data_IF_672093078370
#
_entry.id   IF_672093078370
#
_cell.length_a   1.000
_cell.length_b   1.000
_cell.length_c   1.000
_cell.angle_alpha   90.00
_cell.angle_beta   90.00
_cell.angle_gamma   90.00
#
_symmetry.space_group_name_H-M   'P 1'
#
loop_
_entity.id
_entity.type
_entity.pdbx_description
1 polymer ?
#
# COMPACT_ATOMS: atom_id res chain seq x y z
N UNK A 1 -18.35 12.15 -6.05
CA UNK A 1 -17.38 10.42 -5.74
C UNK A 1 -18.38 10.31 -4.38
N UNK A 2 -18.25 8.65 -4.17
CA UNK A 2 -19.58 8.06 -3.00
C UNK A 2 -18.13 8.14 -1.82
N UNK A 3 -18.63 8.57 -0.96
CA UNK A 3 -17.80 8.34 0.24
C UNK A 3 -18.37 7.36 1.37
N UNK A 4 -17.81 5.78 1.25
CA UNK A 4 -17.79 4.60 2.31
C UNK A 4 -16.61 4.75 3.18
N UNK A 5 -17.56 4.06 4.41
CA UNK A 5 -16.39 3.54 5.53
C UNK A 5 -16.52 2.29 5.43
N UNK A 6 -15.25 1.83 5.38
CA UNK A 6 -14.88 0.37 5.00
C UNK A 6 -14.27 -0.65 6.26
N UNK A 7 -14.72 -1.21 7.11
CA UNK A 7 -14.11 -1.91 8.11
C UNK A 7 -13.85 -3.22 8.02
N UNK A 8 -12.24 -3.39 8.24
CA UNK A 8 -10.96 -4.52 8.30
C UNK A 8 -11.27 -4.64 10.00
N UNK A 9 -11.86 -5.92 9.62
CA UNK A 9 -11.78 -6.64 11.22
C UNK A 9 -11.09 -7.74 11.45
N UNK A 10 -10.43 -7.58 12.32
CA UNK A 10 -9.19 -8.76 12.83
C UNK A 10 -9.84 -9.32 13.93
N UNK A 11 -9.69 -10.86 14.01
CA UNK A 11 -9.95 -11.48 15.02
C UNK A 11 -8.42 -11.74 15.76
N UNK A 12 -8.55 -12.76 17.00
CA UNK A 12 -6.81 -13.01 17.82
C UNK A 12 -6.30 -13.98 16.65
N UNK A 13 -6.78 -14.99 15.79
CA UNK A 13 -6.24 -15.65 14.85
C UNK A 13 -5.45 -15.33 13.49
N UNK A 14 -5.62 -13.61 13.20
CA UNK A 14 -5.61 -12.79 12.32
C UNK A 14 -6.16 -12.90 11.00
N UNK A 15 -7.40 -13.52 11.52
CA UNK A 15 -8.58 -13.89 10.20
C UNK A 15 -9.11 -12.64 10.46
N UNK A 16 -9.69 -12.08 8.85
CA UNK A 16 -10.06 -10.84 8.34
C UNK A 16 -11.95 -11.83 8.16
N UNK A 17 -12.75 -10.79 8.76
CA UNK A 17 -14.40 -10.98 8.90
C UNK A 17 -14.83 -10.13 7.53
N UNK A 18 -15.30 -11.23 6.53
CA UNK A 18 -15.89 -10.31 5.04
C UNK A 18 -17.36 -10.91 4.71
N UNK A 19 -18.19 -10.26 4.40
CA UNK A 19 -19.88 -10.32 3.96
C UNK A 19 -19.84 -10.71 2.39
N UNK A 20 -20.86 -10.89 2.28
CA UNK A 20 -21.16 -11.37 0.90
C UNK A 20 -22.36 -10.36 0.56
N UNK A 21 -22.10 -9.67 -0.69
CA UNK A 21 -22.82 -8.51 -0.96
C UNK A 21 -23.88 -9.06 -1.80
N UNK A 22 -25.48 -8.53 -1.33
CA UNK A 22 -26.42 -8.54 -1.85
C UNK A 22 -26.31 -8.58 -3.35
N UNK A 23 -27.49 -9.67 -3.76
CA UNK A 23 -26.84 -10.32 -5.92
C UNK A 23 -27.61 -8.48 -6.00
N UNK A 24 -28.54 -8.00 -5.95
CA UNK A 24 -28.86 -6.71 -6.23
C UNK A 24 -28.27 -5.26 -6.42
N UNK A 25 -26.90 -6.08 -5.48
CA UNK A 25 -26.16 -4.38 -5.41
C UNK A 25 -24.81 -4.61 -6.69
N UNK A 26 -24.47 -3.47 -6.80
CA UNK A 26 -23.38 -3.13 -8.05
C UNK A 26 -21.99 -4.18 -7.97
N UNK A 27 -21.86 -5.08 -8.81
CA UNK A 27 -21.27 -6.69 -8.08
C UNK A 27 -21.51 -7.16 -7.56
N UNK A 28 -22.72 -7.36 -7.19
CA UNK A 28 -23.71 -8.41 -6.71
C UNK A 28 -22.93 -9.82 -6.52
N UNK A 29 -22.59 -10.45 -5.02
CA UNK A 29 -22.51 -12.10 -4.96
C UNK A 29 -21.04 -12.25 -4.72
N UNK A 30 -19.92 -10.84 -5.39
CA UNK A 30 -18.63 -10.75 -4.57
C UNK A 30 -18.66 -10.82 -3.42
N UNK A 31 -17.17 -11.40 -2.86
CA UNK A 31 -17.18 -10.92 -0.93
C UNK A 31 -16.41 -9.86 -1.08
N UNK A 32 -16.92 -8.88 0.38
CA UNK A 32 -16.53 -7.92 0.31
C UNK A 32 -15.87 -7.19 2.22
N UNK A 33 -14.85 -6.60 2.01
CA UNK A 33 -14.76 -5.91 3.66
C UNK A 33 -16.40 -5.25 3.77
N UNK A 34 -16.77 -5.32 4.91
CA UNK A 34 -18.32 -4.50 5.31
C UNK A 34 -17.74 -3.02 5.71
N UNK A 35 -18.76 -2.19 6.10
CA UNK A 35 -19.04 -1.42 5.83
C UNK A 35 -20.09 -0.36 4.66
N UNK A 36 -20.31 0.68 4.68
CA UNK A 36 -21.75 1.66 3.70
C UNK A 36 -21.06 3.40 3.80
N UNK A 37 -22.13 3.28 3.29
CA UNK A 37 -22.12 5.20 2.75
C UNK A 37 -22.02 5.85 4.03
N UNK A 38 -21.49 7.28 3.52
CA UNK A 38 -20.85 7.81 4.99
C UNK A 38 -22.15 9.00 4.66
N UNK A 39 -22.93 9.47 5.60
CA UNK A 39 -24.08 10.16 5.37
C UNK A 39 -23.58 11.70 4.66
N UNK A 40 -24.22 12.90 4.94
CA UNK A 40 -23.76 13.73 5.16
C UNK A 40 -23.84 14.47 6.08
N UNK A 41 -22.66 15.25 6.51
CA UNK A 41 -22.28 15.78 7.79
C UNK A 41 -21.61 14.56 8.75
N UNK A 42 -21.71 13.08 8.68
CA UNK A 42 -21.52 12.39 9.07
C UNK A 42 -19.99 11.96 9.20
N UNK A 43 -19.05 11.92 10.26
CA UNK A 43 -17.69 11.25 10.25
C UNK A 43 -17.80 9.82 10.02
N UNK A 44 -16.65 9.70 8.72
CA UNK A 44 -16.23 8.77 8.79
C UNK A 44 -16.49 6.81 9.56
N UNK A 45 -15.53 7.53 11.02
CA UNK A 45 -15.71 6.65 11.85
C UNK A 45 -16.95 6.43 12.86
N UNK A 46 -17.98 7.30 12.63
CA UNK A 46 -19.17 7.01 12.93
C UNK A 46 -20.30 6.37 12.12
N UNK A 47 -20.87 6.87 11.04
CA UNK A 47 -20.68 5.81 9.57
C UNK A 47 -19.99 4.26 9.90
N UNK A 48 -18.93 3.95 9.96
CA UNK A 48 -18.41 3.12 10.37
C UNK A 48 -18.78 1.93 11.70
N UNK A 49 -19.18 2.48 12.65
CA UNK A 49 -19.58 2.40 14.00
C UNK A 49 -20.98 1.59 13.71
N UNK A 50 -21.70 2.73 12.96
CA UNK A 50 -23.23 2.52 12.68
C UNK A 50 -23.26 1.28 11.72
N UNK A 51 -22.84 1.27 10.52
CA UNK A 51 -22.86 0.31 9.67
C UNK A 51 -22.16 -1.54 9.92
N UNK A 52 -21.46 -1.22 10.63
CA UNK A 52 -20.54 -2.47 11.78
C UNK A 52 -21.99 -3.14 12.54
N UNK A 53 -22.12 -2.07 13.19
CA UNK A 53 -23.52 -2.30 14.41
C UNK A 53 -25.04 -3.03 13.41
N UNK A 54 -25.29 -2.49 12.56
CA UNK A 54 -26.31 -2.31 11.69
C UNK A 54 -26.21 -3.88 10.71
N UNK A 55 -24.89 -4.27 10.39
CA UNK A 55 -24.96 -5.53 9.03
C UNK A 55 -24.40 -6.30 9.85
N UNK A 56 -23.72 -5.97 10.95
CA UNK A 56 -22.99 -7.15 11.12
C UNK A 56 -23.02 -7.87 13.05
N UNK A 57 -24.03 -6.96 13.73
CA UNK A 57 -23.84 -6.91 15.01
C UNK A 57 -22.47 -6.92 15.68
N UNK A 58 -21.82 -5.88 15.38
CA UNK A 58 -20.19 -5.34 15.63
C UNK A 58 -20.39 -3.93 16.21
N UNK A 59 -20.11 -4.09 17.42
CA UNK A 59 -19.87 -2.43 18.07
C UNK A 59 -18.41 -2.13 18.40
N UNK A 60 -17.61 -1.53 17.48
CA UNK A 60 -16.52 -0.97 17.48
C UNK A 60 -15.52 -0.28 18.64
N UNK A 61 -14.89 -1.14 19.46
CA UNK A 61 -14.39 0.17 20.43
C UNK A 61 -13.28 0.62 19.83
N UNK A 62 -12.39 0.44 19.24
CA UNK A 62 -11.29 0.89 19.19
C UNK A 62 -11.14 0.61 17.12
N UNK A 63 -10.99 1.27 16.35
CA UNK A 63 -10.28 1.57 14.91
C UNK A 63 -9.45 2.51 14.64
N UNK A 64 -8.64 2.39 13.94
CA UNK A 64 -7.20 2.85 13.39
C UNK A 64 -7.85 3.34 11.67
N UNK A 65 -7.54 4.65 11.52
CA UNK A 65 -7.26 4.49 10.03
C UNK A 65 -5.94 3.85 9.57
N UNK A 66 -6.38 2.92 8.74
CA UNK A 66 -5.66 2.52 7.47
C UNK A 66 -5.00 2.78 6.45
N UNK A 67 -5.81 2.46 5.38
CA UNK A 67 -5.67 2.88 4.15
C UNK A 67 -6.94 4.25 3.28
N UNK A 68 -6.60 4.55 2.16
CA UNK A 68 -8.18 5.10 1.64
C UNK A 68 -7.55 4.24 -0.10
N UNK A 69 -8.70 4.37 -0.39
CA UNK A 69 -8.83 3.71 -1.61
C UNK A 69 -9.67 4.80 -2.84
N UNK A 70 -9.16 5.01 -3.68
CA UNK A 70 -10.08 5.91 -4.68
C UNK A 70 -10.22 5.19 -6.05
N UNK A 71 -11.16 5.04 -6.43
CA UNK A 71 -11.63 4.25 -7.41
C UNK A 71 -13.02 4.66 -8.38
N UNK A 72 -12.89 4.89 -9.67
CA UNK A 72 -13.61 5.29 -10.70
C UNK A 72 -13.95 4.17 -11.24
N UNK A 73 -15.39 3.87 -11.15
CA UNK A 73 -15.96 2.30 -12.06
C UNK A 73 -16.52 3.49 -12.87
N UNK A 74 -17.04 3.00 -14.57
CA UNK A 74 -17.63 3.23 -15.68
C UNK A 74 -18.98 4.63 -14.85
N UNK A 75 -19.57 4.04 -13.84
CA UNK A 75 -21.01 4.83 -13.96
C UNK A 75 -20.73 5.89 -12.02
N UNK A 76 -19.28 5.53 -11.49
CA UNK A 76 -19.76 6.25 -10.14
C UNK A 76 -18.43 5.89 -9.95
N UNK A 77 -17.76 7.01 -9.92
CA UNK A 77 -16.33 7.68 -8.27
C UNK A 77 -16.77 6.94 -7.05
N UNK A 78 -15.87 5.99 -6.57
CA UNK A 78 -15.81 5.67 -5.31
C UNK A 78 -14.76 6.30 -4.28
N UNK A 79 -15.10 6.44 -2.85
CA UNK A 79 -13.60 6.43 -2.10
C UNK A 79 -13.82 5.83 -0.89
N UNK A 80 -13.32 5.16 -0.72
CA UNK A 80 -13.10 3.81 0.72
C UNK A 80 -12.12 4.83 1.07
N UNK A 81 -12.72 5.04 2.69
CA UNK A 81 -12.00 5.30 4.05
C UNK A 81 -11.99 3.92 4.98
N UNK A 82 -10.40 3.40 4.56
CA UNK A 82 -10.86 2.00 5.45
C UNK A 82 -10.31 1.97 7.24
N UNK A 83 -10.79 1.74 7.48
CA UNK A 83 -10.23 1.34 8.99
C UNK A 83 -9.91 0.17 9.39
N UNK A 84 -8.60 -0.49 10.28
CA UNK A 84 -8.66 -1.29 11.01
C UNK A 84 -9.25 -1.74 12.19
N UNK A 85 -10.23 -2.23 12.51
CA UNK A 85 -11.15 -2.38 13.88
C UNK A 85 -10.12 -3.63 15.05
N UNK A 86 -9.25 -2.95 15.41
CA UNK A 86 -8.69 -3.69 16.21
C UNK A 86 -9.14 -4.22 18.15
N UNK A 87 -10.37 -3.88 17.66
CA UNK A 87 -11.14 -4.42 19.52
C UNK A 87 -12.92 -3.93 18.85
N UNK A 88 -13.25 -4.99 19.47
CA UNK A 88 -15.12 -5.06 18.97
C UNK A 88 -16.06 -5.81 20.07
N UNK A 89 -16.86 -5.56 20.71
CA UNK A 89 -17.84 -6.40 21.41
C UNK A 89 -18.87 -6.92 20.47
N UNK A 90 -19.86 -7.77 20.59
CA UNK A 90 -20.61 -8.67 20.17
C UNK A 90 -19.87 -9.77 19.36
N UNK A 91 -21.15 -10.56 18.34
CA UNK A 91 -20.92 -12.04 17.88
C UNK A 91 -21.15 -11.51 16.39
N UNK A 92 -20.09 -11.48 15.56
CA UNK A 92 -20.37 -11.33 14.41
C UNK A 92 -21.38 -12.01 13.27
N UNK A 93 -22.59 -11.46 12.81
CA UNK A 93 -23.57 -12.24 12.27
C UNK A 93 -24.24 -11.45 11.32
N UNK A 94 -24.76 -11.84 10.08
CA UNK A 94 -25.08 -11.19 9.16
C UNK A 94 -26.28 -10.84 9.27
N UNK A 95 -26.99 -9.65 9.65
CA UNK A 95 -27.95 -9.10 10.06
C UNK A 95 -29.20 -9.19 8.97
N UNK A 96 -28.44 -8.73 7.83
CA UNK A 96 -29.61 -8.70 6.66
C UNK A 96 -29.74 -9.94 5.90
N UNK A 97 -29.13 -11.51 6.67
CA UNK A 97 -29.31 -12.49 6.44
C UNK A 97 -28.03 -13.20 5.28
N UNK A 98 -27.10 -12.16 4.76
CA UNK A 98 -26.17 -12.17 3.94
C UNK A 98 -24.80 -12.95 4.77
N UNK A 99 -24.47 -14.01 4.06
CA UNK A 99 -23.69 -14.95 4.23
C UNK A 99 -22.33 -14.22 4.67
N UNK A 100 -21.50 -14.86 6.50
CA UNK A 100 -20.04 -13.70 6.59
C UNK A 100 -18.86 -15.07 6.87
N UNK A 101 -18.14 -14.50 6.67
CA UNK A 101 -16.75 -15.42 6.61
C UNK A 101 -15.45 -14.84 7.19
N UNK A 102 -15.12 -15.68 8.30
CA UNK A 102 -13.53 -15.67 8.90
C UNK A 102 -12.74 -16.19 7.60
N UNK A 103 -11.74 -15.35 7.30
CA UNK A 103 -10.52 -15.88 6.35
C UNK A 103 -9.52 -15.46 6.93
N UNK A 104 -7.85 -16.31 6.71
CA UNK A 104 -7.05 -15.67 7.05
C UNK A 104 -6.89 -15.00 5.58
N UNK A 105 -5.53 -13.87 6.05
CA UNK A 105 -5.61 -12.44 4.73
C UNK A 105 -5.28 -13.39 3.67
N UNK A 106 -3.81 -14.34 4.08
CA UNK A 106 -3.36 -15.22 2.88
C UNK A 106 -4.54 -16.16 1.92
N UNK A 107 -5.65 -16.30 2.18
CA UNK A 107 -6.18 -16.97 1.65
C UNK A 107 -7.56 -16.51 1.19
N UNK A 108 -7.36 -14.96 0.96
CA UNK A 108 -8.27 -14.21 0.08
C UNK A 108 -8.46 -13.96 -1.79
N UNK A 109 -8.78 -14.68 -1.82
CA UNK A 109 -9.02 -14.75 -3.59
C UNK A 109 -9.28 -13.49 -3.92
N UNK A 110 -8.18 -12.36 -4.36
CA UNK A 110 -8.68 -11.03 -5.08
C UNK A 110 -9.64 -11.08 -6.08
N UNK A 111 -9.47 -12.12 -6.88
CA UNK A 111 -10.96 -12.04 -8.12
C UNK A 111 -11.84 -12.38 -7.56
N UNK A 112 -12.13 -12.75 -6.59
CA UNK A 112 -13.33 -12.71 -5.50
C UNK A 112 -14.17 -11.48 -4.70
N UNK A 113 -13.51 -10.26 -5.20
CA UNK A 113 -14.14 -8.68 -4.51
C UNK A 113 -13.92 -8.00 -5.68
N UNK A 114 -14.71 -6.84 -5.53
CA UNK A 114 -14.99 -5.70 -6.04
C UNK A 114 -13.35 -4.96 -6.60
N UNK A 115 -13.26 -4.30 -7.69
CA UNK A 115 -11.66 -3.68 -7.91
C UNK A 115 -11.33 -2.83 -6.86
N UNK A 116 -11.72 -2.02 -6.37
CA UNK A 116 -11.76 -1.19 -5.07
C UNK A 116 -10.98 -2.00 -3.84
N UNK A 117 -11.71 -3.22 -3.10
CA UNK A 117 -11.36 -3.98 -2.70
C UNK A 117 -9.86 -4.68 -2.70
N UNK A 118 -9.15 -4.86 -3.47
CA UNK A 118 -8.13 -5.44 -4.13
C UNK A 118 -6.84 -4.57 -3.53
N UNK A 119 -6.98 -3.54 -3.38
CA UNK A 119 -5.85 -2.12 -2.63
C UNK A 119 -6.17 -2.86 -1.36
N UNK A 120 -7.00 -3.21 -0.67
CA UNK A 120 -7.07 -3.25 0.57
C UNK A 120 -6.48 -4.75 0.84
N UNK A 121 -6.70 -6.08 0.39
CA UNK A 121 -5.89 -6.88 0.32
C UNK A 121 -4.51 -6.79 0.16
N UNK A 122 -4.20 -5.88 -1.16
CA UNK A 122 -2.94 -5.69 -0.96
C UNK A 122 -2.35 -4.90 0.06
N UNK A 123 -2.96 -3.83 0.81
CA UNK A 123 -2.26 -3.14 2.00
C UNK A 123 -2.11 -4.43 2.99
N UNK A 124 -3.46 -5.11 2.92
CA UNK A 124 -2.87 -6.24 4.37
C UNK A 124 -1.82 -7.60 4.63
N UNK A 125 -1.07 -7.19 3.18
CA UNK A 125 -0.41 -8.34 2.69
C UNK A 125 1.12 -7.55 2.29
N UNK A 126 0.91 -6.60 2.71
CA UNK A 126 2.39 -5.05 2.52
C UNK A 126 3.63 -6.12 3.49
N UNK A 127 4.57 -6.35 2.81
CA UNK A 127 5.82 -6.72 3.51
C UNK A 127 6.19 -5.55 4.70
N UNK A 128 6.88 -6.11 5.72
CA UNK A 128 7.69 -5.09 6.52
C UNK A 128 8.85 -4.61 6.02
N UNK A 129 9.40 -5.35 4.63
CA UNK A 129 10.70 -5.17 3.94
C UNK A 129 10.87 -4.41 2.94
N UNK A 130 10.95 -3.33 2.23
CA UNK A 130 11.09 -3.17 0.83
C UNK A 130 12.91 -2.89 0.49
N UNK A 131 13.49 -3.95 -0.10
CA UNK A 131 14.63 -3.35 -0.77
C UNK A 131 15.10 -2.63 -1.77
N UNK A 132 16.16 -2.18 -2.09
CA UNK A 132 15.64 -1.30 -3.43
C UNK A 132 17.32 -1.75 -4.00
N UNK A 133 17.20 -1.72 -4.94
CA UNK A 133 18.08 -2.24 -6.47
C UNK A 133 18.62 -1.34 -6.92
N UNK A 134 19.53 -0.53 -7.08
CA UNK A 134 20.07 0.77 -7.80
C UNK A 134 21.40 0.68 -7.88
N UNK A 135 21.89 1.11 -9.01
CA UNK A 135 23.14 1.51 -9.87
C UNK A 135 24.42 1.81 -8.77
N UNK A 136 24.39 2.00 -7.70
CA UNK A 136 25.36 1.88 -6.70
C UNK A 136 25.75 0.32 -5.84
N UNK A 137 25.19 -0.64 -6.55
CA UNK A 137 25.33 -1.90 -6.68
C UNK A 137 25.94 -2.29 -7.50
N UNK A 138 26.33 -1.96 -8.08
CA UNK A 138 27.34 -2.34 -9.29
C UNK A 138 26.72 -2.08 -11.03
N UNK A 139 27.02 -2.65 -11.87
CA UNK A 139 26.94 -2.90 -13.34
C UNK A 139 25.43 -3.62 -13.07
N UNK A 140 25.27 -3.72 -14.42
CA UNK A 140 23.42 -4.20 -14.80
C UNK A 140 23.60 -6.18 -14.71
N UNK A 141 24.77 -6.52 -14.53
CA UNK A 141 24.81 -8.01 -14.39
C UNK A 141 25.24 -8.07 -12.42
N UNK A 142 25.56 -7.13 -12.06
CA UNK A 142 25.69 -7.28 -10.60
C UNK A 142 24.19 -6.96 -10.07
N UNK A 143 23.27 -5.76 -10.47
CA UNK A 143 22.17 -5.61 -9.93
C UNK A 143 21.11 -7.00 -10.77
N UNK A 144 21.57 -7.34 -11.25
CA UNK A 144 20.33 -8.66 -11.51
C UNK A 144 20.37 -9.73 -10.16
N UNK A 145 22.12 -10.34 -10.37
CA UNK A 145 22.34 -10.76 -9.63
C UNK A 145 22.11 -10.67 -7.68
N UNK A 146 21.88 -9.18 -7.56
CA UNK A 146 21.29 -8.84 -6.02
C UNK A 146 20.36 -9.00 -6.36
N UNK A 147 19.23 -8.56 -7.19
CA UNK A 147 17.82 -9.04 -7.37
C UNK A 147 17.74 -10.21 -7.04
N UNK A 148 18.57 -11.44 -7.93
CA UNK A 148 17.95 -12.81 -7.42
C UNK A 148 18.89 -13.22 -6.02
N UNK A 149 19.36 -12.43 -5.55
CA UNK A 149 20.02 -12.87 -3.75
C UNK A 149 18.54 -12.51 -2.91
N UNK A 150 18.33 -11.31 -2.96
CA UNK A 150 16.64 -10.75 -2.51
C UNK A 150 15.84 -11.52 -2.58
N UNK A 151 15.82 -12.42 -4.07
CA UNK A 151 14.52 -13.36 -4.26
C UNK A 151 14.39 -14.40 -3.30
N UNK A 152 15.77 -15.01 -3.37
CA UNK A 152 16.36 -16.04 -2.27
C UNK A 152 16.10 -16.19 -1.35
N UNK A 153 16.33 -14.67 -0.74
CA UNK A 153 16.37 -14.76 0.56
C UNK A 153 15.03 -14.42 1.37
N UNK A 154 13.41 -14.23 0.53
CA UNK A 154 12.24 -14.51 0.76
C UNK A 154 12.03 -12.88 0.74
N UNK A 155 12.54 -11.90 0.26
CA UNK A 155 11.91 -10.38 -0.39
C UNK A 155 10.81 -10.66 -1.06
N UNK A 156 9.53 -10.42 -0.64
CA UNK A 156 8.27 -10.40 -1.63
C UNK A 156 8.19 -9.32 -2.28
N UNK A 157 8.66 -8.44 -1.98
CA UNK A 157 8.32 -6.59 -2.53
C UNK A 157 9.64 -6.06 -2.63
N UNK A 158 9.85 -5.82 -3.76
CA UNK A 158 11.76 -5.05 -4.23
C UNK A 158 10.89 -3.78 -5.06
N UNK A 159 11.81 -2.71 -4.71
CA UNK A 159 12.03 -1.45 -6.10
C UNK A 159 13.43 -1.66 -7.18
N UNK A 160 13.03 -1.50 -8.27
CA UNK A 160 13.90 -1.37 -9.22
C UNK A 160 14.48 -0.09 -9.60
N UNK A 161 15.63 0.70 -9.40
CA UNK A 161 15.77 1.96 -9.40
C UNK A 161 17.25 2.27 -10.36
N UNK A 162 17.29 2.07 -11.71
CA UNK A 162 18.67 2.99 -12.51
C UNK A 162 18.15 4.06 -13.36
N UNK A 163 18.31 4.91 -12.71
CA UNK A 163 18.16 6.49 -13.28
C UNK A 163 19.35 6.84 -13.95
N UNK A 164 20.32 6.48 -14.34
CA UNK A 164 21.93 6.59 -15.06
C UNK A 164 21.57 6.15 -16.44
N UNK A 165 20.90 4.70 -15.98
CA UNK A 165 20.63 4.31 -17.97
C UNK A 165 20.08 5.30 -18.63
N UNK A 166 20.44 5.01 -20.02
CA UNK A 166 19.24 5.57 -21.36
C UNK A 166 18.40 5.00 -21.02
N UNK A 167 17.43 5.39 -21.72
CA UNK A 167 15.60 4.98 -21.47
C UNK A 167 15.74 3.63 -22.54
N UNK A 168 16.64 3.15 -23.39
CA UNK A 168 16.56 1.96 -24.16
C UNK A 168 17.22 0.73 -22.98
N UNK A 169 17.88 1.42 -22.48
CA UNK A 169 19.18 0.35 -21.63
C UNK A 169 18.16 0.07 -20.16
N UNK A 170 17.51 0.74 -19.67
CA UNK A 170 16.83 0.90 -18.51
C UNK A 170 15.41 0.14 -18.88
N UNK A 171 14.83 -0.03 -19.83
CA UNK A 171 13.84 -0.91 -20.96
C UNK A 171 14.15 -1.99 -20.77
N UNK A 172 15.34 -2.02 -21.59
CA UNK A 172 16.25 -3.77 -21.26
C UNK A 172 15.93 -4.47 -19.70
N UNK A 173 16.70 -3.83 -18.92
CA UNK A 173 17.38 -4.31 -17.83
C UNK A 173 15.79 -4.53 -17.03
N UNK A 174 14.91 -3.55 -16.89
CA UNK A 174 13.73 -3.66 -16.34
C UNK A 174 12.73 -4.73 -16.53
N UNK A 175 12.77 -4.77 -18.02
CA UNK A 175 12.20 -5.99 -18.63
C UNK A 175 12.73 -7.43 -18.09
N UNK A 176 13.85 -7.30 -18.01
CA UNK A 176 14.37 -8.71 -17.67
C UNK A 176 14.26 -8.53 -15.52
N UNK A 177 14.03 -7.97 -14.88
CA UNK A 177 13.99 -8.04 -13.92
C UNK A 177 12.39 -8.27 -13.24
N UNK A 178 11.48 -8.10 -14.25
CA UNK A 178 10.20 -7.98 -13.57
C UNK A 178 10.11 -8.94 -14.48
N UNK A 179 10.62 -10.02 -15.67
CA UNK A 179 10.27 -11.29 -15.70
C UNK A 179 10.97 -12.53 -14.43
N UNK A 180 11.98 -12.06 -14.18
CA UNK A 180 12.37 -12.50 -12.79
C UNK A 180 11.78 -12.66 -11.84
N UNK A 181 11.04 -11.43 -11.38
CA UNK A 181 10.42 -11.22 -10.05
C UNK A 181 8.54 -12.07 -10.29
N UNK A 182 8.52 -12.18 -11.81
CA UNK A 182 6.84 -12.26 -11.76
C UNK A 182 7.12 -13.96 -11.79
N UNK A 183 7.90 -14.57 -12.20
CA UNK A 183 8.44 -16.34 -12.61
C UNK A 183 8.37 -16.43 -10.52
N UNK A 184 9.23 -15.65 -9.99
CA UNK A 184 9.10 -16.08 -8.13
C UNK A 184 8.13 -15.48 -6.97
N UNK A 185 7.36 -15.23 -7.93
CA UNK A 185 6.12 -14.47 -7.34
C UNK A 185 6.63 -12.75 -6.41
N UNK A 186 7.65 -12.32 -6.95
CA UNK A 186 7.46 -11.08 -6.25
C UNK A 186 7.30 -9.52 -7.44
N UNK A 187 7.29 -8.73 -6.21
CA UNK A 187 6.25 -7.58 -6.56
C UNK A 187 7.65 -6.56 -6.65
N UNK A 188 7.43 -6.62 -8.17
CA UNK A 188 8.77 -5.18 -8.77
C UNK A 188 8.02 -3.82 -9.19
N UNK A 189 8.07 -3.14 -8.29
CA UNK A 189 8.03 -1.69 -8.17
C UNK A 189 9.29 -0.79 -9.03
N UNK A 190 8.58 -0.33 -10.73
CA UNK A 190 9.66 0.40 -11.21
C UNK A 190 9.76 1.27 -11.01
N UNK A 191 10.54 2.24 -10.55
CA UNK A 191 11.12 3.97 -10.51
C UNK A 191 11.38 4.53 -11.71
N UNK A 192 10.39 4.89 -12.15
CA UNK A 192 10.70 5.62 -13.74
C UNK A 192 9.33 6.58 -14.06
N UNK A 193 9.62 7.14 -15.02
CA UNK A 193 8.30 8.05 -15.82
C UNK A 193 6.91 7.13 -15.99
N UNK A 194 6.00 7.63 -15.26
CA UNK A 194 4.49 6.79 -15.53
C UNK A 194 4.74 6.41 -17.00
N UNK A 195 4.52 6.87 -17.96
CA UNK A 195 4.31 6.74 -18.83
C UNK A 195 5.47 5.42 -19.85
N UNK A 196 6.82 5.97 -19.04
CA UNK A 196 7.69 4.92 -19.43
C UNK A 196 6.91 3.50 -19.06
N UNK A 197 6.82 3.39 -17.20
CA UNK A 197 6.92 2.46 -17.01
C UNK A 197 5.37 1.83 -17.31
N UNK A 198 4.50 2.27 -17.89
CA UNK A 198 3.10 1.74 -18.88
C UNK A 198 3.49 1.36 -20.03
N UNK A 199 4.36 1.48 -20.68
CA UNK A 199 5.00 1.31 -21.87
C UNK A 199 5.88 -0.09 -21.59
N UNK A 200 6.12 -0.50 -20.70
CA UNK A 200 6.84 -1.44 -20.13
C UNK A 200 6.03 -2.63 -19.56
N UNK A 201 4.54 -2.34 -19.43
CA UNK A 201 3.75 -3.25 -18.79
C UNK A 201 3.63 -3.34 -17.15
N UNK A 202 4.47 -2.47 -16.43
CA UNK A 202 4.58 -2.47 -14.95
C UNK A 202 3.02 -2.63 -14.16
N UNK A 203 3.51 -3.57 -13.75
CA UNK A 203 2.20 -4.00 -12.37
C UNK A 203 2.15 -2.74 -11.35
N UNK A 204 3.28 -2.30 -11.20
CA UNK A 204 3.61 -1.58 -9.90
C UNK A 204 4.71 -0.64 -10.16
N UNK A 205 4.61 0.64 -9.79
CA UNK A 205 5.41 1.73 -9.93
C UNK A 205 5.78 2.54 -8.76
N UNK A 206 6.77 2.84 -8.78
CA UNK A 206 7.54 3.46 -7.64
C UNK A 206 7.31 5.19 -8.16
N UNK A 207 6.45 6.46 -8.13
CA UNK A 207 6.86 7.45 -7.83
C UNK A 207 7.80 8.39 -6.89
N UNK A 208 8.23 9.39 -7.95
CA UNK A 208 9.31 10.53 -7.10
C UNK A 208 8.27 11.67 -7.00
N UNK A 209 9.25 12.25 -5.75
CA UNK A 209 7.97 13.11 -5.49
C UNK A 209 7.11 14.35 -5.98
N UNK A 210 8.52 14.66 -6.82
CA UNK A 210 8.03 15.56 -7.82
C UNK A 210 6.77 15.02 -8.67
N UNK A 211 6.63 13.78 -9.54
CA UNK A 211 5.47 12.92 -9.92
C UNK A 211 4.22 12.82 -9.03
N UNK A 212 4.60 12.52 -7.85
CA UNK A 212 3.34 12.44 -6.82
C UNK A 212 2.76 14.16 -7.29
N UNK A 213 3.70 15.02 -6.69
CA UNK A 213 2.89 15.98 -6.77
C UNK A 213 2.25 16.90 -8.11
N UNK A 214 3.13 16.45 -8.91
CA UNK A 214 2.62 17.01 -10.66
C UNK A 214 0.89 16.02 -10.71
N UNK A 215 0.97 14.98 -10.26
CA UNK A 215 0.02 14.08 -10.56
C UNK A 215 -1.51 14.13 -9.63
N UNK A 216 -1.73 14.88 -8.00
CA UNK A 216 -1.85 15.19 -7.47
C UNK A 216 -3.41 15.12 -7.57
N UNK A 217 -3.84 16.01 -8.60
CA UNK A 217 -5.02 16.36 -9.54
C UNK A 217 -5.84 15.31 -10.82
N UNK A 218 -4.69 14.54 -10.96
CA UNK A 218 -4.54 14.27 -12.44
C UNK A 218 -5.67 12.28 -11.74
N UNK A 219 -6.08 12.19 -11.01
CA UNK A 219 -6.74 11.29 -10.14
C UNK A 219 -7.58 10.16 -11.06
N UNK A 220 -7.49 10.29 -12.54
CA UNK A 220 -8.08 9.28 -12.92
C UNK A 220 -7.35 7.78 -12.50
N UNK A 221 -7.91 7.17 -11.61
CA UNK A 221 -7.21 5.53 -11.91
C UNK A 221 -6.76 5.00 -12.85
N UNK A 222 -5.40 5.03 -12.67
CA UNK A 222 -4.62 3.95 -13.30
C UNK A 222 -4.99 2.48 -13.11
N UNK A 223 -6.39 2.20 -13.45
CA UNK A 223 -6.69 0.89 -13.34
C UNK A 223 -5.88 -0.48 -13.35
N UNK A 224 -5.53 -1.18 -12.48
CA UNK A 224 -4.97 -2.49 -12.36
C UNK A 224 -2.98 -2.05 -11.94
N UNK A 225 -3.03 -0.60 -11.79
CA UNK A 225 -1.27 -0.49 -11.07
C UNK A 225 -1.49 -0.22 -9.94
N UNK A 226 -0.57 -0.91 -9.28
CA UNK A 226 0.06 -0.30 -8.01
C UNK A 226 0.79 0.84 -8.03
N UNK A 227 0.60 1.58 -6.97
CA UNK A 227 1.54 2.99 -6.72
C UNK A 227 2.02 2.82 -5.63
N UNK A 228 3.13 3.04 -5.81
CA UNK A 228 4.16 3.68 -4.62
C UNK A 228 4.86 5.42 -4.46
N UNK A 229 5.40 5.73 -3.49
CA UNK A 229 5.24 7.21 -3.51
C UNK A 229 6.82 7.48 -3.01
N UNK A 230 7.93 8.06 -2.94
CA UNK A 230 9.00 9.07 -2.53
C UNK A 230 8.36 10.07 -1.94
N UNK A 231 8.83 10.20 -0.34
CA UNK A 231 7.86 11.53 0.04
C UNK A 231 9.14 11.97 1.28
N UNK A 232 9.19 13.53 1.36
CA UNK A 232 9.98 14.17 2.25
C UNK A 232 9.58 14.92 3.29
N UNK A 233 7.86 15.06 2.94
CA UNK A 233 7.41 16.29 3.92
C UNK A 233 5.95 15.56 3.90
N UNK A 234 5.16 16.35 4.83
CA UNK A 234 3.63 16.39 5.13
C UNK A 234 2.82 16.74 3.38
N UNK A 235 3.12 17.72 2.92
CA UNK A 235 2.73 18.15 1.48
C UNK A 235 2.85 16.80 0.53
N UNK A 236 3.74 16.48 0.37
CA UNK A 236 4.13 14.79 -0.56
C UNK A 236 3.19 13.70 0.53
N UNK A 237 3.36 13.45 1.37
CA UNK A 237 2.43 12.53 2.01
C UNK A 237 1.11 12.71 2.06
N UNK A 238 0.52 13.91 2.20
CA UNK A 238 -1.06 13.97 1.30
C UNK A 238 -1.24 13.97 0.20
N UNK A 239 -0.51 14.47 -0.67
CA UNK A 239 -0.57 14.13 -2.03
C UNK A 239 -0.60 12.80 -2.36
N UNK A 240 0.47 11.98 -1.83
CA UNK A 240 0.29 10.48 -2.32
C UNK A 240 -0.49 9.49 -1.77
N UNK A 241 -1.21 9.89 -0.54
CA UNK A 241 -2.75 9.84 -0.22
C UNK A 241 -3.46 9.80 -0.82
N UNK A 242 -3.99 11.37 -1.29
CA UNK A 242 -4.59 11.75 -2.26
C UNK A 242 -4.80 10.95 -3.80
N UNK A 243 -3.88 10.66 -4.07
CA UNK A 243 -3.73 9.79 -5.29
C UNK A 243 -3.62 7.90 -5.10
N UNK A 244 -4.14 7.75 -4.07
CA UNK A 244 -4.07 6.60 -3.80
C UNK A 244 -2.95 5.25 -3.97
N UNK A 245 -1.95 5.73 -3.10
CA UNK A 245 -0.81 4.96 -3.44
C UNK A 245 -0.96 4.03 -2.19
N UNK A 246 -0.26 2.56 -2.34
CA UNK A 246 -0.48 1.89 -1.88
C UNK A 246 0.44 1.95 -0.42
N UNK A 247 1.46 2.79 -0.30
CA UNK A 247 2.49 3.03 0.67
C UNK A 247 3.34 3.97 0.34
N UNK A 248 3.90 4.89 1.05
CA UNK A 248 4.84 5.85 1.01
C UNK A 248 6.02 5.18 1.41
N UNK A 249 7.35 6.12 1.13
CA UNK A 249 8.93 5.85 1.49
C UNK A 249 8.79 7.21 1.94
N UNK A 250 9.39 7.52 3.19
CA UNK A 250 9.55 8.89 3.75
C UNK A 250 11.31 8.33 4.04
N UNK A 251 11.78 9.83 3.47
CA UNK A 251 13.49 10.16 3.39
C UNK A 251 13.87 11.22 3.51
N UNK A 252 15.35 11.25 4.30
CA UNK A 252 16.19 10.77 4.87
C UNK A 252 15.72 10.39 6.59
N UNK A 253 15.68 9.26 6.90
CA UNK A 253 15.66 9.34 8.25
C UNK A 253 16.84 9.41 8.85
N UNK A 254 17.82 8.76 8.50
CA UNK A 254 19.01 8.88 9.34
C UNK A 254 19.85 9.25 8.33
N UNK A 255 21.12 9.69 8.24
CA UNK A 255 22.29 10.14 7.52
C UNK A 255 22.74 9.41 6.79
N UNK A 256 22.49 9.33 5.29
CA UNK A 256 22.71 8.44 4.28
C UNK A 256 23.49 8.92 3.52
N UNK A 257 24.55 7.98 2.89
CA UNK A 257 25.48 8.29 1.38
C UNK A 257 24.94 8.58 0.51
N UNK A 258 23.64 8.19 0.26
CA UNK A 258 22.76 8.44 -0.92
C UNK A 258 22.32 9.99 -1.25
N UNK A 259 22.14 10.48 0.11
CA UNK A 259 21.95 11.97 0.12
C UNK A 259 22.54 12.68 0.50
N UNK A 260 23.74 12.98 0.44
CA UNK A 260 24.69 13.77 1.19
C UNK A 260 24.36 15.05 0.99
N UNK A 261 24.38 16.03 2.06
CA UNK A 261 24.09 17.17 2.22
C UNK A 261 22.51 17.73 2.63
N UNK A 262 21.69 16.53 2.66
CA UNK A 262 20.53 16.74 3.42
C UNK A 262 20.45 16.50 4.67
N UNK A 263 19.15 16.94 5.47
CA UNK A 263 19.12 17.10 6.88
C UNK A 263 18.80 15.81 7.24
N UNK A 264 18.74 14.50 8.01
CA UNK A 264 18.22 13.94 8.03
C UNK A 264 16.34 14.29 8.86
N UNK A 265 15.55 13.55 8.82
CA UNK A 265 14.28 14.08 9.68
C UNK A 265 14.67 13.86 11.20
N UNK A 266 15.07 12.32 10.99
CA UNK A 266 15.26 11.50 12.51
C UNK A 266 13.86 11.34 13.40
N UNK A 267 13.86 10.22 13.73
CA UNK A 267 12.22 9.46 14.48
C UNK A 267 11.86 10.56 15.32
N UNK A 268 11.63 11.31 15.59
CA UNK A 268 10.73 12.40 16.01
C UNK A 268 9.81 13.01 15.11
N UNK A 269 10.42 13.06 13.72
CA UNK A 269 10.10 14.09 12.81
C UNK A 269 9.05 13.02 12.12
N UNK A 270 10.20 11.68 11.72
CA UNK A 270 9.27 10.71 11.01
C UNK A 270 7.77 10.34 11.66
N UNK A 271 7.78 10.25 12.63
CA UNK A 271 6.49 9.81 13.43
C UNK A 271 5.78 10.52 13.11
N UNK A 272 6.38 12.20 13.39
CA UNK A 272 4.68 12.86 13.43
C UNK A 272 4.49 13.18 12.43
N UNK A 273 5.07 12.85 10.64
CA UNK A 273 4.44 13.26 9.79
C UNK A 273 4.08 11.77 8.89
N UNK A 274 4.59 10.41 9.45
CA UNK A 274 3.95 9.16 9.53
C UNK A 274 2.45 8.92 10.30
N UNK A 275 2.47 9.16 10.93
CA UNK A 275 0.86 9.61 11.77
C UNK A 275 0.04 10.70 11.03
N UNK A 276 0.35 12.05 10.42
CA UNK A 276 -0.47 12.79 10.08
C UNK A 276 -1.13 12.30 8.32
N UNK A 277 -0.82 11.13 8.44
CA UNK A 277 -1.32 10.39 6.84
C UNK A 277 -1.85 8.89 7.06
N UNK A 278 -3.43 8.65 7.13
CA UNK A 278 -3.41 7.19 6.96
C UNK A 278 -2.66 6.14 5.84
N UNK A 279 -1.83 5.89 5.52
CA UNK A 279 -1.00 5.49 4.47
C UNK A 279 -0.02 4.87 5.32
N UNK A 280 0.44 3.28 4.98
CA UNK A 280 1.95 2.66 5.36
C UNK A 280 3.08 3.82 4.85
N UNK A 281 3.49 3.78 5.76
CA UNK A 281 4.89 4.60 5.74
C UNK A 281 6.38 3.62 6.00
N UNK A 282 6.92 3.19 5.02
CA UNK A 282 8.76 3.17 5.40
C UNK A 282 9.44 3.92 5.26
N UNK A 283 9.91 3.75 6.27
CA UNK A 283 11.50 4.30 7.31
C UNK A 283 12.50 4.10 5.81
N UNK A 284 13.13 5.07 5.32
CA UNK A 284 14.36 5.04 4.33
C UNK A 284 15.34 5.78 4.60
N UNK A 285 16.62 5.53 4.09
CA UNK A 285 17.70 6.30 4.36
C UNK A 285 18.51 6.05 6.12
N UNK A 286 19.87 5.02 6.06
CA UNK A 286 20.66 5.05 6.68
C UNK A 286 19.80 4.10 8.10
N UNK A 287 18.98 3.42 7.06
CA UNK A 287 17.89 2.04 8.28
C UNK A 287 18.02 0.71 7.33
N UNK A 288 17.72 -0.32 7.84
CA UNK A 288 17.99 -1.50 7.31
C UNK A 288 17.20 -2.77 8.05
N UNK A 289 16.95 -3.98 8.26
CA UNK A 289 15.98 -4.74 8.78
C UNK A 289 16.74 -5.03 10.15
N UNK A 290 17.73 -4.95 10.83
CA UNK A 290 18.44 -4.45 12.00
C UNK A 290 17.90 -3.07 12.65
N UNK A 291 16.69 -1.90 12.23
CA UNK A 291 16.76 -1.39 12.83
C UNK A 291 14.54 -1.36 12.59
N UNK A 292 14.21 -2.29 12.33
CA UNK A 292 13.22 -2.63 12.21
C UNK A 292 12.10 -2.33 13.63
N UNK A 293 12.22 -2.69 14.53
CA UNK A 293 11.65 -2.70 16.16
C UNK A 293 11.38 -0.91 16.00
N UNK A 294 13.06 -0.45 15.90
CA UNK A 294 12.82 1.10 16.35
C UNK A 294 11.94 2.03 15.29
N UNK A 295 12.13 1.33 13.98
CA UNK A 295 11.05 1.85 12.89
C UNK A 295 9.69 2.06 13.42
N UNK A 296 8.94 0.87 13.66
CA UNK A 296 7.81 0.45 14.33
C UNK A 296 7.44 1.36 15.39
N UNK A 297 8.08 1.06 16.38
CA UNK A 297 8.45 2.27 17.24
C UNK A 297 8.01 3.62 17.11
N UNK A 298 8.77 3.84 16.38
CA UNK A 298 8.24 5.38 15.75
C UNK A 298 6.87 5.50 13.99
N UNK A 299 6.36 4.55 14.18
CA UNK A 299 5.09 4.82 13.32
C UNK A 299 5.40 4.35 12.20
N UNK A 300 6.69 3.86 12.05
CA UNK A 300 6.80 3.52 10.74
C UNK A 300 6.46 2.10 9.90
N UNK A 301 5.48 1.99 9.45
CA UNK A 301 5.01 0.58 8.40
C UNK A 301 5.97 -0.59 8.41
N UNK A 302 7.44 -0.16 7.80
CA UNK A 302 8.48 -0.86 7.79
C UNK A 302 9.69 -0.08 7.49
N UNK A 303 10.66 -1.01 6.80
CA UNK A 303 11.85 -0.52 6.58
C UNK A 303 12.12 -1.05 4.81
N UNK A 304 12.73 0.33 4.39
CA UNK A 304 13.29 0.44 2.91
C UNK A 304 14.97 0.96 2.89
N UNK A 305 15.65 0.61 2.09
CA UNK A 305 17.03 0.48 2.12
C UNK A 305 17.42 0.15 0.75
N UNK A 306 19.13 0.08 0.19
CA UNK A 306 19.73 -0.45 -0.69
C UNK A 306 20.46 -1.30 0.00
N UNK A 307 21.78 -0.74 0.52
CA UNK A 307 22.77 -1.32 1.00
C UNK A 307 22.90 -2.52 2.18
N UNK A 308 21.98 -1.84 3.35
CA UNK A 308 21.64 -2.67 4.23
C UNK A 308 20.35 -4.67 4.23
N UNK A 309 20.09 -4.79 2.88
CA UNK A 309 19.68 -5.58 2.05
C UNK A 309 20.37 -6.57 1.14
N UNK A 310 20.08 -8.09 1.25
CA UNK A 310 20.72 -8.85 0.19
C UNK A 310 21.91 -9.11 0.44
N UNK A 311 22.97 -8.96 1.89
CA UNK A 311 24.17 -9.29 2.52
C UNK A 311 23.94 -11.41 3.22
#
# INVERSE_FOLDING_TARGET
>A
MLKVAVGVIKNQYNEVLISKRSKKAHQGGLWEFPGGKVEEGEKTEDALKRELLEELNIEVLTAVPFIQVKHDYNDIGVLLEVYLVESFQGKACGMEGQPIKWLAIDSLEKSSFPAANKAIIDALNLPRYYPIVDESIGAEEEMLRHLKTLISGGYTMIQWRAKSLNKSGFKHLAEQAMALCKRNNVRLFINSSMTDALEMNAEAIHLSANEVLAMKNKASSLEGVLLAASCHNEQELKAAKELGVLFAVLSPVCATQTHIGMKPLGWPQFKSLSEAVPLPVFALGGVGPETLDKALSNGAYGVAGIRAFGR
#
